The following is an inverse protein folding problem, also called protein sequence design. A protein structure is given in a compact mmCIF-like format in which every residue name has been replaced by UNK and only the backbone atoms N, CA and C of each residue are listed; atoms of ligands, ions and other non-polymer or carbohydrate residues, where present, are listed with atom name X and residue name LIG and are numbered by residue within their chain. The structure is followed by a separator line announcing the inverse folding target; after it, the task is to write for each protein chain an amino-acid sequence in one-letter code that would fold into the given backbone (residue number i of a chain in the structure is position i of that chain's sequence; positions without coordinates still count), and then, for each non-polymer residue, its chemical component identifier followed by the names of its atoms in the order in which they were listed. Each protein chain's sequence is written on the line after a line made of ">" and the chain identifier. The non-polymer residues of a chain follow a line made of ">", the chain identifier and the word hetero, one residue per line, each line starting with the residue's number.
data_IF_835392347426
#
_entry.id   IF_835392347426
#
_cell.length_a   1.000
_cell.length_b   1.000
_cell.length_c   1.000
_cell.angle_alpha   90.00
_cell.angle_beta   90.00
_cell.angle_gamma   90.00
#
_symmetry.space_group_name_H-M   'P 1'
#
loop_
_entity.id
_entity.type
_entity.pdbx_description
1 polymer ?
#
# COMPACT_ATOMS: atom_id res chain seq x y z
N UNK A 1 16.60 27.00 -35.31
CA UNK A 1 16.08 26.54 -35.16
C UNK A 1 15.97 26.43 -33.48
N UNK A 2 16.07 27.19 -32.68
CA UNK A 2 16.66 27.57 -31.66
C UNK A 2 15.12 28.73 -30.62
N UNK A 3 14.54 28.20 -30.31
CA UNK A 3 13.91 28.95 -29.96
C UNK A 3 12.42 28.81 -28.59
N UNK A 4 12.43 27.16 -28.97
CA UNK A 4 11.30 26.67 -27.93
C UNK A 4 12.24 26.01 -26.48
N UNK A 5 13.20 26.53 -25.92
CA UNK A 5 13.82 26.07 -24.68
C UNK A 5 13.51 27.56 -23.23
N UNK A 6 12.96 28.44 -24.01
CA UNK A 6 12.64 29.66 -23.04
C UNK A 6 11.47 29.52 -22.05
N UNK A 7 10.56 28.53 -22.96
CA UNK A 7 9.19 29.04 -21.83
C UNK A 7 8.56 27.66 -21.36
N UNK A 8 9.70 26.71 -20.43
CA UNK A 8 9.51 26.31 -19.26
C UNK A 8 9.96 26.83 -18.07
N UNK A 9 11.45 27.83 -18.09
CA UNK A 9 11.98 28.33 -17.22
C UNK A 9 10.87 29.38 -16.35
N UNK A 10 9.94 29.78 -16.97
CA UNK A 10 8.72 30.68 -16.70
C UNK A 10 7.72 30.15 -15.44
N UNK A 11 7.80 29.17 -16.14
CA UNK A 11 6.49 28.12 -14.98
C UNK A 11 6.84 27.99 -14.20
N UNK A 12 8.14 27.24 -13.81
CA UNK A 12 8.43 26.95 -12.51
C UNK A 12 8.94 27.86 -11.53
N UNK A 13 8.90 29.08 -12.16
CA UNK A 13 9.41 30.88 -10.73
C UNK A 13 8.24 31.11 -10.92
N UNK A 14 7.04 30.40 -11.03
CA UNK A 14 5.93 30.91 -10.52
C UNK A 14 4.83 30.42 -9.78
N UNK A 15 5.15 29.30 -9.28
CA UNK A 15 4.77 27.77 -8.44
C UNK A 15 5.53 27.97 -7.49
N UNK A 16 6.86 28.38 -7.46
CA UNK A 16 7.24 28.41 -6.06
C UNK A 16 7.02 29.79 -5.72
N UNK A 17 6.66 30.90 -5.88
CA UNK A 17 6.22 32.46 -5.50
C UNK A 17 5.03 32.53 -4.46
N UNK A 18 4.15 31.28 -5.20
CA UNK A 18 2.87 31.39 -4.76
C UNK A 18 2.88 30.25 -3.26
N UNK A 19 4.03 29.40 -3.11
CA UNK A 19 3.97 28.63 -2.29
C UNK A 19 4.86 29.31 -1.21
N UNK A 20 5.58 30.42 -1.34
CA UNK A 20 6.09 31.17 -0.27
C UNK A 20 5.32 32.12 0.54
N UNK A 21 3.90 32.53 -0.30
CA UNK A 21 3.20 33.48 0.15
C UNK A 21 2.23 33.02 1.29
N UNK A 22 1.71 31.48 1.33
CA UNK A 22 0.75 31.36 2.17
C UNK A 22 1.26 31.03 3.22
N UNK A 23 2.32 30.68 3.54
CA UNK A 23 3.09 30.22 4.85
C UNK A 23 3.21 31.46 6.30
N UNK A 24 2.66 32.71 5.86
CA UNK A 24 2.58 34.18 6.94
C UNK A 24 1.57 34.82 7.14
N UNK A 25 0.41 33.77 7.05
CA UNK A 25 -0.52 33.86 7.60
C UNK A 25 -1.35 32.76 8.17
N UNK A 26 -1.07 31.95 9.67
CA UNK A 26 -1.26 31.34 10.23
C UNK A 26 -1.02 31.25 11.61
N UNK A 27 -1.17 32.62 12.14
CA UNK A 27 -0.98 32.66 13.92
C UNK A 27 -2.23 32.81 14.57
N UNK A 28 -2.72 31.44 15.08
CA UNK A 28 -3.69 31.24 16.65
C UNK A 28 -4.88 30.81 15.97
N UNK A 29 -4.62 29.76 15.46
CA UNK A 29 -6.22 28.74 16.60
C UNK A 29 -6.16 27.72 17.09
N UNK A 30 -6.46 27.02 18.28
CA UNK A 30 -6.21 25.88 18.99
C UNK A 30 -6.51 24.75 18.63
N UNK A 31 -5.19 24.12 19.11
CA UNK A 31 -5.26 22.38 18.71
C UNK A 31 -6.44 21.95 19.23
N UNK A 32 -7.42 21.44 17.96
CA UNK A 32 -8.53 20.20 18.18
C UNK A 32 -7.94 19.34 17.39
N UNK A 33 -7.74 18.11 18.15
CA UNK A 33 -6.65 17.04 17.54
C UNK A 33 -7.56 16.32 16.66
N UNK A 34 -7.90 16.43 15.20
CA UNK A 34 -8.51 15.57 14.69
C UNK A 34 -7.92 14.43 14.33
N UNK A 35 -7.89 13.36 14.86
CA UNK A 35 -7.30 12.33 14.33
C UNK A 35 -8.68 11.95 13.29
N UNK A 36 -7.57 11.58 11.74
CA UNK A 36 -8.39 11.61 10.61
C UNK A 36 -8.23 10.00 10.45
N UNK A 37 -8.80 9.32 11.33
CA UNK A 37 -8.52 8.15 11.46
C UNK A 37 -9.75 7.08 10.22
N UNK A 38 -8.87 6.41 9.16
CA UNK A 38 -9.81 5.82 8.17
C UNK A 38 -11.17 5.44 9.22
N UNK A 39 -12.46 5.69 8.18
CA UNK A 39 -13.82 4.18 9.13
C UNK A 39 -13.30 3.14 8.91
N UNK A 40 -13.59 2.68 10.06
CA UNK A 40 -13.60 1.41 10.34
C UNK A 40 -14.31 0.41 9.40
N UNK A 41 -14.04 -0.44 8.52
CA UNK A 41 -15.00 -1.24 7.87
C UNK A 41 -15.61 -1.90 8.93
N UNK A 42 -17.30 -1.47 9.34
CA UNK A 42 -18.25 -2.22 9.70
C UNK A 42 -18.95 -3.26 8.50
N UNK A 43 -18.83 -4.68 8.83
CA UNK A 43 -19.39 -5.39 7.96
C UNK A 43 -21.39 -5.14 8.58
N UNK A 44 -21.54 -4.17 7.42
CA UNK A 44 -23.42 -3.71 7.98
C UNK A 44 -24.42 -3.28 6.77
N UNK A 45 -23.59 -3.38 5.88
CA UNK A 45 -24.33 -3.24 4.27
C UNK A 45 -25.64 -4.39 3.50
N UNK A 46 -26.43 -4.57 3.87
CA UNK A 46 -27.25 -5.78 3.51
C UNK A 46 -26.79 -5.69 1.60
N UNK A 47 -26.42 -6.82 0.99
CA UNK A 47 -25.77 -7.15 -0.13
C UNK A 47 -27.21 -6.24 -1.68
N UNK A 48 -28.42 -6.24 -0.48
CA UNK A 48 -29.37 -5.29 -1.55
C UNK A 48 -29.16 -4.21 -1.11
N UNK A 49 -28.84 -3.28 -0.23
CA UNK A 49 -28.61 -2.10 -0.05
C UNK A 49 -27.33 -1.27 -0.67
N UNK A 50 -26.33 -2.28 -1.05
CA UNK A 50 -25.15 -2.20 -2.34
C UNK A 50 -25.65 -1.87 -3.12
N UNK A 51 -26.15 -2.85 -3.47
CA UNK A 51 -26.84 -2.80 -5.15
C UNK A 51 -27.86 -2.05 -5.43
N UNK A 52 -28.49 -1.35 -4.39
CA UNK A 52 -29.30 -0.51 -4.92
C UNK A 52 -28.44 0.84 -5.41
N UNK A 53 -27.38 1.21 -3.91
CA UNK A 53 -26.57 2.25 -4.31
C UNK A 53 -25.87 2.33 -5.68
N UNK A 54 -25.27 1.42 -5.87
CA UNK A 54 -24.63 0.98 -7.07
C UNK A 54 -25.25 1.50 -8.03
N UNK A 55 -26.91 1.51 -8.46
CA UNK A 55 -27.90 1.41 -9.28
C UNK A 55 -27.68 3.44 -9.08
N UNK A 56 -28.16 3.70 -8.02
CA UNK A 56 -28.48 4.60 -8.04
C UNK A 56 -26.60 5.52 -8.60
N UNK A 57 -25.45 5.40 -8.53
CA UNK A 57 -24.74 5.51 -8.47
C UNK A 57 -24.50 5.61 -10.50
N UNK A 58 -24.94 4.66 -10.69
CA UNK A 58 -24.97 4.33 -12.55
C UNK A 58 -25.68 5.22 -12.92
N UNK A 59 -26.75 5.75 -12.49
CA UNK A 59 -27.69 6.88 -13.39
C UNK A 59 -27.46 8.14 -13.04
N UNK A 60 -26.46 8.42 -12.42
CA UNK A 60 -25.98 9.84 -12.02
C UNK A 60 -25.01 10.24 -13.33
N UNK A 61 -26.02 11.19 -14.45
CA UNK A 61 -25.62 11.96 -15.53
C UNK A 61 -24.75 12.81 -15.24
N UNK A 62 -23.22 12.41 -14.68
CA UNK A 62 -21.98 12.80 -14.61
C UNK A 62 -20.96 12.59 -16.08
N UNK A 63 -20.48 13.61 -16.93
CA UNK A 63 -19.75 13.27 -17.80
C UNK A 63 -19.83 12.18 -18.58
N UNK A 64 -20.66 11.80 -19.67
CA UNK A 64 -20.95 10.60 -20.90
C UNK A 64 -19.53 9.97 -20.67
N UNK A 65 -18.91 8.63 -19.98
CA UNK A 65 -18.20 7.89 -19.95
C UNK A 65 -17.02 7.23 -19.10
N UNK A 66 -17.25 7.98 -17.59
CA UNK A 66 -16.83 7.23 -16.59
C UNK A 66 -17.56 6.91 -15.15
N UNK A 67 -19.07 7.31 -15.25
CA UNK A 67 -19.62 6.78 -14.20
C UNK A 67 -20.30 5.05 -14.15
N UNK A 68 -20.44 4.58 -15.24
CA UNK A 68 -21.14 3.69 -15.20
C UNK A 68 -20.03 2.95 -15.81
N UNK A 69 -18.77 2.87 -15.83
CA UNK A 69 -17.35 2.14 -15.90
C UNK A 69 -17.30 2.07 -14.07
N UNK A 70 -17.19 3.12 -12.95
CA UNK A 70 -17.02 2.66 -12.45
C UNK A 70 -18.46 1.55 -11.11
N UNK A 71 -19.26 1.97 -11.29
CA UNK A 71 -20.21 0.89 -10.91
C UNK A 71 -20.34 -0.46 -11.59
N UNK A 72 -19.64 -0.87 -12.60
CA UNK A 72 -19.08 -1.72 -13.45
C UNK A 72 -18.08 -2.70 -12.40
N UNK A 73 -16.79 -1.58 -12.63
CA UNK A 73 -15.38 -2.17 -11.59
C UNK A 73 -15.79 -2.77 -10.09
N UNK A 74 -17.21 -1.42 -9.19
CA UNK A 74 -17.34 -1.69 -8.19
C UNK A 74 -18.07 -2.89 -7.93
N UNK A 75 -19.36 -3.41 -8.84
CA UNK A 75 -19.83 -5.00 -8.94
C UNK A 75 -18.69 -5.89 -8.87
N UNK A 76 -17.41 -6.01 -9.59
CA UNK A 76 -16.97 -6.93 -10.00
C UNK A 76 -15.37 -6.84 -8.86
N UNK A 77 -15.41 -5.73 -8.29
CA UNK A 77 -14.95 -6.46 -6.77
C UNK A 77 -15.73 -7.30 -5.69
N UNK A 78 -16.89 -6.52 -5.82
CA UNK A 78 -18.19 -7.51 -5.41
C UNK A 78 -17.67 -8.90 -5.52
N UNK A 79 -17.44 -9.21 -6.75
CA UNK A 79 -17.29 -10.88 -6.81
C UNK A 79 -16.08 -11.27 -6.00
N UNK A 80 -15.27 -10.40 -6.54
CA UNK A 80 -13.95 -10.75 -5.68
C UNK A 80 -13.69 -10.59 -4.42
N UNK A 81 -14.26 -9.87 -3.70
CA UNK A 81 -14.43 -10.39 -1.93
C UNK A 81 -15.00 -11.65 -2.18
N UNK A 82 -17.00 -11.77 -2.33
CA UNK A 82 -17.19 -13.19 -2.37
C UNK A 82 -16.22 -14.10 -2.35
N UNK A 83 -15.93 -14.19 -3.61
CA UNK A 83 -14.68 -15.60 -3.67
C UNK A 83 -13.32 -15.56 -2.64
N UNK A 84 -12.66 -14.26 -2.60
CA UNK A 84 -11.36 -13.91 -1.88
C UNK A 84 -11.74 -13.73 -0.28
N UNK A 85 -12.68 -13.66 0.47
CA UNK A 85 -13.14 -13.00 1.59
C UNK A 85 -13.02 -11.79 2.06
N UNK A 86 -12.06 -10.66 1.09
CA UNK A 86 -11.75 -9.36 0.80
C UNK A 86 -11.87 -8.47 -0.46
N UNK A 87 -11.46 -7.24 -0.14
CA UNK A 87 -11.31 -6.26 -1.50
C UNK A 87 -9.46 -5.70 -1.75
N UNK A 88 -9.19 -7.47 -1.42
CA UNK A 88 -7.42 -6.41 -1.96
C UNK A 88 -6.93 -7.27 -3.05
N UNK A 89 -7.37 -6.85 -3.72
CA UNK A 89 -7.00 -6.63 -5.29
C UNK A 89 -5.57 -5.94 -6.01
N UNK A 90 -4.45 -7.08 -6.14
CA UNK A 90 -2.99 -6.37 -6.77
C UNK A 90 -3.40 -5.52 -7.99
N UNK A 91 -2.46 -4.24 -7.92
CA UNK A 91 -2.47 -3.82 -9.09
C UNK A 91 -1.95 -4.77 -10.63
N UNK A 92 -1.61 -5.78 -10.60
CA UNK A 92 -0.83 -6.44 -11.34
C UNK A 92 -2.27 -7.83 -11.94
N UNK A 93 -3.15 -7.47 -11.13
CA UNK A 93 -4.12 -8.52 -11.33
C UNK A 93 -4.90 -8.20 -12.07
N UNK A 94 -4.29 -7.20 -13.47
CA UNK A 94 -5.31 -6.68 -14.27
C UNK A 94 -6.61 -5.04 -13.80
N UNK A 95 -7.31 -4.96 -14.72
CA UNK A 95 -7.81 -3.67 -14.78
C UNK A 95 -8.64 -3.11 -13.39
N UNK A 96 -9.03 -4.33 -12.70
CA UNK A 96 -9.95 -4.07 -11.26
C UNK A 96 -8.60 -4.02 -10.18
N UNK A 97 -7.46 -4.80 -10.48
CA UNK A 97 -6.20 -4.18 -9.85
C UNK A 97 -6.10 -2.75 -9.50
N UNK A 98 -5.87 -2.22 -11.40
CA UNK A 98 -5.50 -0.67 -11.26
C UNK A 98 -6.50 -0.22 -10.30
N UNK A 99 -7.74 -0.50 -10.78
CA UNK A 99 -8.73 0.75 -10.64
C UNK A 99 -9.31 0.71 -8.79
N UNK A 100 -8.65 -0.35 -8.19
CA UNK A 100 -8.95 -0.38 -7.01
C UNK A 100 -7.24 1.10 -6.44
N UNK A 101 -6.30 0.50 -7.00
CA UNK A 101 -5.61 1.72 -6.39
C UNK A 101 -5.88 2.77 -6.80
N UNK A 102 -6.43 2.71 -8.35
CA UNK A 102 -6.88 4.67 -8.55
C UNK A 102 -7.91 4.78 -7.27
N UNK A 103 -8.96 3.76 -6.54
CA UNK A 103 -9.78 4.38 -5.60
C UNK A 103 -8.85 4.72 -4.28
N UNK A 104 -7.86 3.92 -3.94
CA UNK A 104 -7.02 4.33 -2.83
C UNK A 104 -6.34 5.77 -3.16
N UNK A 105 -5.85 6.26 -4.08
CA UNK A 105 -4.82 7.43 -4.54
C UNK A 105 -6.32 8.73 -4.72
N UNK A 106 -7.54 8.61 -5.02
CA UNK A 106 -8.54 9.05 -5.35
C UNK A 106 -9.12 9.68 -3.97
N UNK A 107 -8.72 8.66 -2.84
CA UNK A 107 -9.44 8.67 -1.43
C UNK A 107 -8.34 9.64 -0.71
N UNK A 108 -6.90 9.41 -0.72
CA UNK A 108 -6.03 10.13 -0.40
C UNK A 108 -5.79 11.47 -0.81
N UNK A 109 -6.01 11.83 -1.93
CA UNK A 109 -6.41 13.04 -2.42
C UNK A 109 -7.26 14.19 -1.78
N UNK A 110 -8.92 13.27 -1.45
CA UNK A 110 -9.82 13.76 -0.84
C UNK A 110 -9.72 13.94 0.53
N UNK A 111 -8.98 13.41 1.50
CA UNK A 111 -8.42 13.64 2.39
C UNK A 111 -7.03 14.63 2.99
N UNK A 112 -6.79 14.75 1.57
CA UNK A 112 -5.74 16.05 1.61
C UNK A 112 -6.14 17.27 0.92
N UNK A 113 -7.50 17.25 0.96
CA UNK A 113 -8.16 18.52 0.46
C UNK A 113 -8.07 18.94 -1.17
N UNK A 114 -7.26 17.92 -1.56
CA UNK A 114 -6.74 18.39 -2.74
C UNK A 114 -8.71 17.78 -3.73
N UNK A 115 -8.72 18.01 -4.75
CA UNK A 115 -10.00 18.04 -5.92
C UNK A 115 -9.91 16.36 -6.45
N UNK A 116 -10.70 15.54 -6.45
CA UNK A 116 -10.44 14.20 -6.39
C UNK A 116 -11.86 13.91 -7.14
N UNK A 117 -12.02 12.81 -7.86
CA UNK A 117 -13.22 12.32 -8.61
C UNK A 117 -13.67 11.37 -7.63
N UNK A 118 -13.48 10.63 -5.72
CA UNK A 118 -13.95 10.32 -4.93
C UNK A 118 -15.12 11.26 -4.53
N UNK A 119 -16.52 10.99 -4.38
CA UNK A 119 -17.50 11.23 -4.32
C UNK A 119 -17.79 10.38 -2.85
N UNK A 120 -18.98 11.20 -1.77
CA UNK A 120 -19.34 10.66 -0.67
C UNK A 120 -19.92 9.29 -0.66
N UNK A 121 -20.34 9.36 -1.76
CA UNK A 121 -21.03 8.07 -1.76
C UNK A 121 -20.57 6.98 -2.50
N UNK A 122 -19.70 7.29 -2.79
CA UNK A 122 -18.62 6.41 -3.35
C UNK A 122 -17.58 6.09 -2.63
N UNK A 123 -17.10 6.91 -1.72
CA UNK A 123 -16.86 6.42 0.16
C UNK A 123 -17.39 5.57 0.66
N UNK A 124 -18.88 5.85 0.52
CA UNK A 124 -19.68 4.76 1.42
C UNK A 124 -20.34 3.53 0.73
N UNK A 125 -20.47 3.55 -0.54
CA UNK A 125 -20.41 2.20 -1.35
C UNK A 125 -18.88 1.38 -1.00
N UNK A 126 -17.68 1.65 -0.94
CA UNK A 126 -16.60 1.07 -0.60
C UNK A 126 -16.27 0.68 0.73
N UNK A 127 -16.45 1.47 1.62
CA UNK A 127 -16.45 1.80 3.15
C UNK A 127 -17.38 -0.16 3.37
N UNK A 128 -18.73 0.11 2.90
CA UNK A 128 -19.70 -0.91 2.99
C UNK A 128 -19.71 -2.46 2.47
N UNK A 129 -18.42 -2.33 1.70
CA UNK A 129 -18.31 -3.60 0.86
C UNK A 129 -17.06 -4.01 1.83
N UNK A 130 -16.46 -3.45 3.17
CA UNK A 130 -15.06 -3.62 3.57
C UNK A 130 -13.93 -2.95 2.98
N UNK A 131 -13.90 -2.05 2.14
CA UNK A 131 -12.90 -1.79 1.40
C UNK A 131 -11.71 -1.21 1.97
N UNK A 132 -10.58 -1.25 2.07
CA UNK A 132 -9.35 -0.91 2.70
C UNK A 132 -8.85 -0.02 2.12
N UNK A 133 -9.06 1.18 2.58
CA UNK A 133 -8.89 2.63 2.44
C UNK A 133 -6.65 2.30 2.14
N UNK A 134 -6.38 1.91 3.45
CA UNK A 134 -4.73 2.17 3.91
C UNK A 134 -4.12 0.89 3.27
N UNK A 135 -3.82 0.19 2.42
CA UNK A 135 -2.96 -1.14 2.19
C UNK A 135 -1.49 -1.07 2.38
N UNK A 136 -1.03 0.05 2.91
CA UNK A 136 0.46 0.84 2.24
C UNK A 136 1.53 -0.90 3.59
N UNK A 137 0.67 -1.57 4.30
CA UNK A 137 1.05 -2.76 5.02
C UNK A 137 0.43 -3.72 4.29
N UNK A 138 0.20 -4.37 3.05
CA UNK A 138 -0.30 -5.28 2.42
C UNK A 138 0.94 -5.16 0.97
N UNK A 139 1.27 -6.84 1.23
CA UNK A 139 2.47 -7.00 0.34
C UNK A 139 1.94 -8.38 -0.21
N UNK A 140 1.59 -8.43 -2.05
CA UNK A 140 0.75 -9.44 -2.53
C UNK A 140 -0.66 -9.92 -2.33
N UNK A 141 -0.93 -9.18 -1.67
CA UNK A 141 -2.69 -9.51 -1.06
C UNK A 141 -2.88 -10.32 0.02
N UNK A 142 -1.38 -10.14 0.73
CA UNK A 142 -1.85 -10.77 2.34
C UNK A 142 -0.95 -9.63 3.33
N UNK A 143 -1.39 -9.75 4.60
CA UNK A 143 -1.01 -8.89 5.80
C UNK A 143 0.89 -8.75 5.84
N UNK A 144 1.42 -7.83 5.47
CA UNK A 144 2.72 -7.59 5.86
C UNK A 144 3.34 -8.92 7.16
N UNK A 145 2.98 -8.89 7.84
CA UNK A 145 3.17 -10.23 9.07
C UNK A 145 2.58 -11.46 8.69
N UNK A 146 1.77 -11.66 7.98
CA UNK A 146 1.01 -12.74 7.06
C UNK A 146 2.58 -13.47 6.58
N UNK A 147 3.05 -12.30 5.74
CA UNK A 147 4.52 -12.93 4.88
C UNK A 147 5.54 -13.06 5.42
N UNK A 148 5.57 -12.23 6.66
CA UNK A 148 6.87 -12.75 7.29
C UNK A 148 6.82 -14.12 8.02
N UNK A 149 5.67 -14.36 8.42
CA UNK A 149 5.51 -15.56 9.42
C UNK A 149 5.83 -16.27 8.36
N UNK A 150 5.18 -16.67 7.24
CA UNK A 150 5.26 -17.77 5.58
C UNK A 150 6.52 -18.03 6.02
N UNK A 151 7.52 -16.57 5.63
CA UNK A 151 8.80 -16.65 5.72
C UNK A 151 9.90 -17.47 6.50
N UNK A 152 9.52 -16.86 7.82
CA UNK A 152 10.39 -17.07 8.93
C UNK A 152 10.05 -18.51 9.35
N UNK A 153 8.76 -19.15 9.04
CA UNK A 153 8.10 -20.74 8.81
C UNK A 153 9.65 -21.53 7.82
N UNK A 154 9.56 -21.26 6.51
CA UNK A 154 10.49 -21.87 5.84
C UNK A 154 11.86 -22.18 6.12
N UNK A 155 12.46 -20.56 6.69
CA UNK A 155 13.54 -20.52 7.88
C UNK A 155 13.79 -21.71 8.49
N UNK A 156 12.83 -21.86 9.16
CA UNK A 156 12.86 -22.81 10.69
C UNK A 156 13.07 -24.36 9.47
N UNK A 157 12.59 -24.47 9.16
CA UNK A 157 12.05 -25.91 7.53
C UNK A 157 13.77 -25.88 7.41
N UNK A 158 14.34 -24.64 6.56
CA UNK A 158 15.55 -24.91 6.14
C UNK A 158 16.53 -25.79 6.92
N UNK A 159 16.60 -24.92 8.51
CA UNK A 159 17.24 -24.87 9.65
C UNK A 159 17.66 -26.49 9.88
N UNK A 160 16.22 -26.79 10.18
CA UNK A 160 15.43 -28.59 10.32
C UNK A 160 16.33 -29.47 9.06
N UNK A 161 16.62 -29.08 7.92
CA UNK A 161 16.97 -29.47 7.07
C UNK A 161 18.06 -29.65 6.98
N UNK A 162 19.40 -28.03 7.33
CA UNK A 162 20.31 -28.01 6.79
C UNK A 162 21.66 -27.89 8.11
N UNK A 163 20.85 -27.70 9.26
CA UNK A 163 21.44 -27.40 10.59
C UNK A 163 21.86 -25.81 10.57
N UNK A 164 21.39 -25.09 9.88
CA UNK A 164 21.38 -23.53 10.10
C UNK A 164 21.15 -22.91 9.35
N UNK A 165 21.02 -21.23 9.48
CA UNK A 165 20.48 -20.59 8.86
C UNK A 165 20.57 -19.59 7.67
N UNK A 166 21.82 -20.04 7.05
CA UNK A 166 23.17 -19.88 6.13
C UNK A 166 22.28 -20.17 5.07
N UNK A 167 20.85 -19.70 4.09
CA UNK A 167 20.56 -19.98 3.15
C UNK A 167 21.14 -19.13 1.87
N UNK A 168 20.92 -19.82 0.96
CA UNK A 168 22.54 -19.01 -0.19
C UNK A 168 21.50 -18.42 -0.72
N UNK A 169 22.04 -17.17 -1.00
CA UNK A 169 21.16 -16.24 -2.11
C UNK A 169 20.62 -16.50 -3.18
N UNK A 170 20.87 -17.34 -4.08
CA UNK A 170 20.33 -18.23 -5.55
C UNK A 170 20.14 -19.27 -4.56
N UNK A 171 19.68 -19.62 -4.00
CA UNK A 171 18.54 -20.79 -3.08
C UNK A 171 17.91 -21.74 -4.10
N UNK A 172 17.90 -22.70 -4.94
CA UNK A 172 17.59 -23.21 -5.79
C UNK A 172 16.05 -23.72 -5.58
N UNK A 173 16.01 -24.54 -4.36
CA UNK A 173 14.63 -25.02 -3.51
C UNK A 173 13.77 -23.89 -3.94
N UNK A 174 13.87 -22.64 -3.14
CA UNK A 174 13.34 -21.62 -2.91
C UNK A 174 14.08 -20.36 -2.95
N UNK A 175 14.21 -19.87 -4.30
CA UNK A 175 14.34 -18.47 -4.65
C UNK A 175 14.16 -17.31 -3.77
N UNK A 176 12.91 -17.51 -3.11
CA UNK A 176 11.85 -16.25 -2.54
C UNK A 176 12.76 -16.22 -1.43
N UNK A 177 12.74 -17.79 -0.71
CA UNK A 177 13.43 -17.21 0.48
C UNK A 177 15.07 -16.87 0.78
N UNK A 178 15.89 -17.29 -0.24
CA UNK A 178 17.33 -16.28 -0.16
C UNK A 178 17.15 -15.20 -0.48
N UNK A 179 16.06 -14.72 -1.46
CA UNK A 179 16.29 -13.68 -1.41
C UNK A 179 15.55 -12.30 0.19
N UNK A 180 14.60 -13.17 0.56
CA UNK A 180 14.68 -12.97 1.91
C UNK A 180 14.96 -12.60 2.54
N UNK A 181 16.11 -13.78 3.15
CA UNK A 181 17.16 -13.58 4.10
C UNK A 181 18.04 -13.04 3.68
N UNK A 182 18.61 -12.69 2.76
CA UNK A 182 19.39 -11.11 2.25
C UNK A 182 18.98 -9.87 2.19
N UNK A 183 17.62 -9.65 2.08
CA UNK A 183 16.83 -8.29 2.48
C UNK A 183 16.60 -8.07 4.06
N UNK A 184 16.71 -8.88 4.87
CA UNK A 184 16.80 -9.39 6.30
C UNK A 184 17.97 -9.16 6.91
N UNK A 185 19.08 -9.42 6.59
CA UNK A 185 19.94 -9.27 6.66
C UNK A 185 20.49 -7.42 6.53
N UNK A 186 19.85 -7.31 5.12
CA UNK A 186 20.10 -5.35 4.73
C UNK A 186 19.43 -4.63 5.67
N UNK A 187 18.36 -4.93 5.76
CA UNK A 187 17.40 -4.18 6.86
C UNK A 187 18.15 -4.25 8.17
N UNK A 188 18.55 -4.75 9.01
CA UNK A 188 18.67 -5.16 10.20
C UNK A 188 20.39 -3.90 10.45
N UNK A 189 21.17 -4.04 9.10
CA UNK A 189 22.15 -3.25 8.67
C UNK A 189 21.70 -1.87 8.88
N UNK A 190 20.80 -1.68 8.25
CA UNK A 190 20.23 -0.50 7.96
C UNK A 190 19.46 0.46 9.06
N UNK A 191 19.14 -0.77 10.24
CA UNK A 191 18.47 -0.63 11.46
C UNK A 191 19.66 -0.15 12.40
N UNK A 192 20.37 -1.05 12.57
CA UNK A 192 21.68 -0.81 13.28
C UNK A 192 22.83 0.82 12.90
N UNK A 193 22.38 1.07 11.84
CA UNK A 193 22.92 2.37 11.59
C UNK A 193 22.22 3.56 11.05
N UNK A 194 20.88 3.19 11.93
CA UNK A 194 20.23 4.47 12.12
C UNK A 194 19.14 4.91 10.82
N UNK A 195 19.65 3.95 9.96
CA UNK A 195 19.05 4.71 8.61
C UNK A 195 17.32 4.30 8.60
N UNK A 196 16.49 4.68 7.91
CA UNK A 196 14.97 3.87 7.37
C UNK A 196 15.49 2.40 7.50
N UNK A 197 14.31 1.76 7.63
CA UNK A 197 14.27 0.23 7.82
C UNK A 197 12.84 -0.38 8.41
N UNK A 198 12.56 -1.47 7.77
CA UNK A 198 11.66 -2.06 7.78
C UNK A 198 11.71 -3.39 8.73
N UNK A 199 12.83 -3.22 9.45
CA UNK A 199 13.32 -4.51 10.71
C UNK A 199 12.99 -3.33 11.88
N UNK A 200 11.91 -3.86 13.08
CA UNK A 200 12.17 -3.54 13.97
C UNK A 200 12.56 -5.14 15.34
N UNK A 201 12.39 -4.57 16.43
CA UNK A 201 12.93 -5.24 17.52
C UNK A 201 11.90 -7.03 17.84
N UNK A 202 10.77 -6.78 17.45
CA UNK A 202 9.90 -7.65 17.43
C UNK A 202 10.29 -8.86 16.35
N UNK A 203 10.72 -8.42 14.77
CA UNK A 203 11.26 -9.40 14.01
C UNK A 203 12.76 -9.66 14.29
N UNK A 204 14.06 -8.73 14.76
CA UNK A 204 14.82 -9.35 15.76
C UNK A 204 14.95 -10.46 16.73
N UNK A 205 13.73 -10.02 17.68
CA UNK A 205 13.32 -11.31 18.42
C UNK A 205 13.42 -12.69 17.57
N UNK A 206 12.49 -12.78 17.22
CA UNK A 206 12.01 -13.74 16.06
C UNK A 206 13.25 -14.55 15.51
N UNK A 207 14.13 -13.54 14.98
CA UNK A 207 15.23 -13.94 14.09
C UNK A 207 16.04 -14.66 14.72
N UNK A 208 16.65 -14.07 16.08
CA UNK A 208 17.43 -14.28 17.29
C UNK A 208 16.80 -15.88 17.71
N UNK A 209 15.43 -15.98 17.72
CA UNK A 209 14.95 -17.41 18.23
C UNK A 209 15.39 -18.60 17.53
N UNK A 210 15.12 -18.24 16.21
CA UNK A 210 16.45 -19.35 15.84
C UNK A 210 17.60 -19.53 15.08
N UNK A 211 18.17 -19.09 15.80
CA UNK A 211 19.70 -18.54 15.70
C UNK A 211 20.14 -18.14 14.66
N UNK A 212 18.80 -17.69 13.83
CA UNK A 212 19.96 -16.35 12.61
C UNK A 212 21.09 -15.55 12.27
N UNK A 213 21.78 -15.77 11.71
CA UNK A 213 23.12 -15.50 11.16
C UNK A 213 23.28 -14.41 10.64
N UNK A 214 23.21 -13.16 10.77
CA UNK A 214 23.23 -12.30 10.62
C UNK A 214 24.31 -11.77 9.71
N UNK A 215 25.64 -12.36 9.83
CA UNK A 215 26.69 -11.97 8.96
C UNK A 215 27.16 -13.25 8.77
N UNK A 216 26.75 -13.33 7.13
CA UNK A 216 27.70 -14.72 6.53
C UNK A 216 29.57 -13.82 6.69
N UNK A 217 30.08 -14.75 6.70
CA UNK A 217 31.53 -14.69 7.07
C UNK A 217 31.93 -14.57 5.32
N UNK A 218 32.48 -13.22 5.66
CA UNK A 218 33.28 -12.87 4.06
C UNK A 218 34.49 -13.74 4.27
N UNK A 219 34.96 -15.12 4.04
CA UNK A 219 36.31 -14.89 3.44
C UNK A 219 36.56 -14.54 2.61
N UNK A 220 38.32 -14.37 3.15
CA UNK A 220 38.81 -13.21 2.32
C UNK A 220 39.25 -13.72 0.63
N UNK A 221 38.60 -12.24 0.24
CA UNK A 221 39.31 -12.61 -1.16
C UNK A 221 40.56 -12.51 -1.68
N UNK A 222 40.87 -14.26 -1.99
CA UNK A 222 41.79 -13.91 -2.26
C UNK A 222 42.04 -13.40 -3.95
#
# INVERSE_FOLDING_TARGET
>A
NDSDEDDQAGKRKRIDRDLAKSEREASDTDDDGTDNKAPKGGNGGSAEELEELLDKEEKKKVHRGQTGMWAKQARELMKYRDEHGHCNVLQRDGSLGWWVDRQRQSYKKLNAGIKSQMTPERVKILTLMGFEWDASHMVGGKKNDEVWMEQLEKLKHYKEEHGDCLVPQRYESNQQLGKWVRDQRTQYRLMQLGKPSQMNDERVQQLKAVDFVWQSRRGPRH
#
